data_IF_949280859620
#
_entry.id   IF_949280859620
#
_cell.length_a   1.000
_cell.length_b   1.000
_cell.length_c   1.000
_cell.angle_alpha   90.00
_cell.angle_beta   90.00
_cell.angle_gamma   90.00
#
_symmetry.space_group_name_H-M   'P 1'
#
loop_
_entity.id
_entity.type
_entity.pdbx_description
1 polymer ?
#
# COMPACT_ATOMS: atom_id res chain seq x y z
N UNK A 1 63.10 -11.84 25.54
CA UNK A 1 63.00 -13.18 24.95
C UNK A 1 62.02 -12.88 23.62
N UNK A 2 61.90 -12.99 22.75
CA UNK A 2 61.93 -14.31 21.22
C UNK A 2 60.57 -14.11 20.76
N UNK A 3 60.31 -14.53 19.61
CA UNK A 3 60.69 -14.97 18.29
C UNK A 3 59.77 -15.22 17.67
N UNK A 4 60.43 -14.77 16.68
CA UNK A 4 58.97 -14.02 14.87
C UNK A 4 59.12 -15.59 14.49
N UNK A 5 57.69 -16.07 14.45
CA UNK A 5 57.71 -16.83 13.24
C UNK A 5 56.33 -16.74 12.04
N UNK A 6 56.21 -15.60 11.37
CA UNK A 6 54.67 -15.27 10.57
C UNK A 6 54.47 -16.70 9.82
N UNK A 7 53.94 -17.30 9.98
CA UNK A 7 53.63 -18.26 8.60
C UNK A 7 52.67 -17.70 7.81
N UNK A 8 52.86 -17.13 6.71
CA UNK A 8 52.34 -16.99 5.63
C UNK A 8 51.51 -18.61 5.11
N UNK A 9 50.08 -18.27 5.67
CA UNK A 9 49.39 -19.68 5.11
C UNK A 9 48.54 -19.02 3.78
N UNK A 10 49.34 -19.74 2.72
CA UNK A 10 49.41 -19.09 1.01
C UNK A 10 48.12 -20.25 0.57
N UNK A 11 46.69 -19.59 0.65
CA UNK A 11 45.50 -20.58 0.01
C UNK A 11 45.86 -20.56 -1.91
N UNK A 12 46.23 -21.97 -2.44
CA UNK A 12 45.82 -22.20 -3.01
C UNK A 12 44.83 -22.20 -4.42
N UNK A 13 44.30 -21.56 -5.49
CA UNK A 13 43.46 -22.01 -5.94
C UNK A 13 43.41 -23.09 -6.98
N UNK A 14 42.57 -23.91 -6.68
CA UNK A 14 42.26 -24.67 -7.23
C UNK A 14 41.87 -24.48 -8.73
N UNK A 15 43.09 -24.99 -9.95
CA UNK A 15 42.79 -24.91 -11.52
C UNK A 15 42.06 -25.92 -12.14
N UNK A 16 41.64 -26.03 -13.11
CA UNK A 16 40.20 -27.23 -13.51
C UNK A 16 40.78 -28.19 -14.38
N UNK A 17 42.20 -28.05 -14.55
CA UNK A 17 43.29 -29.21 -15.46
C UNK A 17 43.56 -29.74 -14.54
N UNK A 18 43.29 -31.46 -13.87
CA UNK A 18 43.64 -32.30 -13.33
C UNK A 18 44.81 -32.96 -13.30
N UNK A 19 45.90 -32.67 -14.17
CA UNK A 19 47.27 -33.74 -14.69
C UNK A 19 48.39 -32.42 -14.03
N UNK A 20 48.28 -31.81 -13.31
CA UNK A 20 49.56 -31.42 -12.63
C UNK A 20 50.03 -32.19 -11.19
N UNK A 21 51.23 -32.64 -10.84
CA UNK A 21 51.73 -33.62 -9.62
C UNK A 21 52.86 -32.63 -9.25
N UNK A 22 53.02 -32.41 -7.85
CA UNK A 22 53.92 -31.47 -6.78
C UNK A 22 54.70 -32.24 -6.41
N UNK A 23 56.12 -31.73 -7.10
CA UNK A 23 57.11 -32.53 -6.10
C UNK A 23 58.03 -31.42 -5.16
N UNK A 24 58.06 -31.89 -3.96
CA UNK A 24 58.85 -30.78 -3.14
C UNK A 24 58.24 -29.74 -3.01
N UNK A 25 57.17 -29.19 -3.45
CA UNK A 25 56.43 -28.55 -3.07
C UNK A 25 55.98 -27.10 -4.34
N UNK A 26 56.63 -27.55 -5.64
CA UNK A 26 56.78 -26.77 -6.69
C UNK A 26 55.62 -27.93 -7.92
N UNK A 27 54.49 -27.00 -8.55
CA UNK A 27 53.55 -27.67 -9.51
C UNK A 27 54.35 -27.93 -10.69
N UNK A 28 53.93 -28.98 -10.94
CA UNK A 28 55.14 -29.49 -12.50
C UNK A 28 54.29 -30.05 -13.01
N UNK A 29 54.23 -30.00 -14.10
CA UNK A 29 52.93 -30.14 -15.26
C UNK A 29 54.11 -31.75 -15.79
N UNK A 30 53.26 -32.90 -16.30
CA UNK A 30 53.41 -34.26 -16.11
C UNK A 30 55.04 -34.01 -17.58
N UNK A 31 54.81 -33.41 -18.48
CA UNK A 31 56.06 -32.71 -19.67
C UNK A 31 56.86 -32.52 -19.17
N UNK A 32 56.67 -31.90 -18.09
CA UNK A 32 58.13 -31.03 -17.45
C UNK A 32 59.14 -32.32 -16.63
N UNK A 33 57.96 -33.10 -15.80
CA UNK A 33 58.56 -34.54 -15.21
C UNK A 33 59.29 -35.54 -16.05
N UNK A 34 58.49 -35.77 -16.94
CA UNK A 34 59.00 -36.65 -18.01
C UNK A 34 60.32 -36.22 -18.70
N UNK A 35 60.44 -35.17 -19.09
CA UNK A 35 61.70 -34.28 -19.21
C UNK A 35 63.24 -34.45 -18.46
N UNK A 36 62.53 -34.02 -16.76
CA UNK A 36 63.24 -34.29 -15.77
C UNK A 36 64.14 -35.61 -15.48
N UNK A 37 63.04 -36.84 -16.07
CA UNK A 37 63.29 -37.97 -15.69
C UNK A 37 64.38 -38.24 -16.81
N UNK A 38 64.47 -38.09 -18.10
CA UNK A 38 65.13 -38.10 -19.23
C UNK A 38 66.76 -37.54 -19.52
N UNK A 39 67.19 -37.70 -18.16
CA UNK A 39 68.93 -36.68 -18.53
C UNK A 39 69.79 -37.85 -18.22
N UNK A 40 70.37 -38.53 -19.16
CA UNK A 40 71.48 -39.40 -19.28
C UNK A 40 71.82 -40.42 -20.40
N UNK A 41 72.37 -40.16 -20.91
CA UNK A 41 72.40 -41.46 -22.56
C UNK A 41 73.27 -42.36 -22.35
N UNK A 42 73.26 -43.51 -22.76
CA UNK A 42 73.75 -44.41 -23.39
C UNK A 42 72.60 -45.20 -24.05
N UNK A 43 72.94 -45.26 -25.78
CA UNK A 43 73.50 -45.74 -26.81
C UNK A 43 73.65 -47.39 -26.80
N UNK A 44 73.17 -47.55 -28.36
CA UNK A 44 73.15 -48.20 -29.16
C UNK A 44 72.31 -49.56 -28.65
N UNK A 45 71.37 -49.45 -30.02
CA UNK A 45 71.40 -50.17 -31.45
C UNK A 45 70.04 -50.03 -32.23
N UNK A 46 70.61 -49.59 -33.40
CA UNK A 46 69.82 -49.66 -34.70
C UNK A 46 69.92 -51.36 -35.20
N UNK A 47 69.17 -51.71 -34.62
CA UNK A 47 68.22 -53.32 -34.94
C UNK A 47 67.01 -52.75 -35.52
N UNK A 48 67.96 -52.38 -37.55
CA UNK A 48 66.58 -52.57 -38.89
C UNK A 48 66.34 -53.94 -38.79
N UNK A 49 64.95 -54.37 -37.48
CA UNK A 49 64.39 -55.55 -37.81
C UNK A 49 63.70 -55.34 -39.55
N UNK A 50 63.90 -56.28 -40.53
CA UNK A 50 63.06 -56.68 -40.99
C UNK A 50 61.89 -56.82 -40.20
N UNK A 51 60.90 -56.75 -40.32
CA UNK A 51 59.53 -57.08 -39.42
C UNK A 51 59.08 -57.62 -40.44
N UNK A 52 59.33 -59.09 -40.70
CA UNK A 52 57.76 -59.64 -41.30
C UNK A 52 56.59 -59.48 -41.90
N UNK A 53 56.29 -59.03 -42.61
CA UNK A 53 54.96 -58.88 -42.94
C UNK A 53 53.73 -59.17 -42.02
N UNK A 54 53.88 -60.41 -41.40
CA UNK A 54 53.63 -61.13 -40.10
C UNK A 54 53.32 -60.51 -38.76
N UNK A 55 54.41 -59.61 -38.83
CA UNK A 55 54.88 -59.13 -37.37
C UNK A 55 53.64 -57.33 -37.47
N UNK A 56 53.89 -56.48 -38.88
CA UNK A 56 53.27 -55.87 -39.04
C UNK A 56 51.93 -55.71 -39.24
N UNK A 57 51.08 -56.97 -39.53
CA UNK A 57 49.75 -57.48 -39.63
C UNK A 57 49.66 -57.72 -38.18
N UNK A 58 50.15 -58.78 -37.20
CA UNK A 58 49.98 -58.80 -35.91
C UNK A 58 49.77 -57.62 -34.97
N UNK A 59 50.27 -56.95 -35.02
CA UNK A 59 50.29 -54.99 -34.28
C UNK A 59 49.17 -54.36 -34.77
N UNK A 60 48.89 -54.09 -35.86
CA UNK A 60 47.64 -53.94 -37.11
C UNK A 60 46.77 -54.77 -36.24
N UNK A 61 46.07 -55.84 -36.55
CA UNK A 61 45.31 -56.16 -35.90
C UNK A 61 44.87 -56.16 -34.46
N UNK A 62 45.89 -56.13 -33.18
CA UNK A 62 45.96 -55.77 -31.86
C UNK A 62 45.50 -54.27 -32.06
N UNK A 63 46.06 -53.44 -32.78
CA UNK A 63 45.55 -52.21 -32.56
C UNK A 63 44.04 -51.82 -32.99
N UNK A 64 43.39 -52.95 -33.93
CA UNK A 64 42.22 -52.89 -34.32
C UNK A 64 41.02 -53.06 -33.33
N UNK A 65 41.86 -54.02 -32.91
CA UNK A 65 41.04 -55.15 -31.34
C UNK A 65 40.76 -54.03 -29.81
N UNK A 66 41.91 -53.13 -29.96
CA UNK A 66 42.05 -51.87 -28.97
C UNK A 66 41.05 -50.78 -28.97
N UNK A 67 41.16 -50.72 -30.32
CA UNK A 67 40.12 -49.32 -31.07
C UNK A 67 38.58 -50.08 -31.18
N UNK A 68 38.59 -51.30 -31.17
CA UNK A 68 37.06 -52.03 -31.05
C UNK A 68 36.43 -52.21 -29.75
N UNK A 69 37.35 -52.53 -28.81
CA UNK A 69 36.86 -52.44 -27.33
C UNK A 69 37.07 -51.23 -26.85
N UNK A 70 37.55 -50.00 -26.94
CA UNK A 70 37.27 -48.89 -26.90
C UNK A 70 36.21 -47.87 -27.21
N UNK A 71 35.60 -48.43 -28.53
CA UNK A 71 34.40 -48.17 -29.16
C UNK A 71 33.11 -48.73 -28.45
N UNK A 72 33.07 -50.36 -27.85
CA UNK A 72 32.32 -50.79 -27.49
C UNK A 72 32.07 -49.96 -25.89
N UNK A 73 33.43 -49.80 -25.20
CA UNK A 73 33.60 -49.58 -23.65
C UNK A 73 32.54 -47.76 -24.09
N UNK A 74 33.12 -47.16 -24.76
CA UNK A 74 31.81 -46.03 -24.89
C UNK A 74 30.93 -45.89 -25.63
N UNK A 75 29.62 -46.62 -26.47
CA UNK A 75 28.81 -46.97 -26.69
C UNK A 75 28.48 -47.75 -25.16
N UNK A 76 28.96 -48.55 -24.64
CA UNK A 76 28.38 -49.29 -23.23
C UNK A 76 28.00 -48.15 -22.39
N UNK A 77 29.16 -47.13 -21.63
CA UNK A 77 28.70 -45.97 -21.58
C UNK A 77 27.93 -45.08 -21.37
N UNK A 78 27.78 -44.75 -22.80
CA UNK A 78 26.76 -44.07 -23.45
C UNK A 78 25.24 -44.48 -23.25
N UNK A 79 25.45 -46.08 -23.36
CA UNK A 79 23.64 -46.72 -23.13
C UNK A 79 23.72 -46.57 -21.75
N UNK A 80 24.59 -46.91 -20.43
CA UNK A 80 24.25 -46.59 -19.19
C UNK A 80 23.97 -44.78 -18.91
N UNK A 81 24.83 -44.54 -19.22
CA UNK A 81 24.43 -42.58 -19.37
C UNK A 81 22.74 -42.24 -19.31
N UNK A 82 22.29 -43.02 -20.77
CA UNK A 82 20.99 -42.85 -21.28
C UNK A 82 19.97 -43.32 -20.19
N UNK A 83 20.32 -44.71 -19.85
CA UNK A 83 19.50 -45.17 -19.01
C UNK A 83 19.43 -44.35 -17.75
N UNK A 84 20.03 -43.88 -16.80
CA UNK A 84 20.53 -43.07 -15.73
C UNK A 84 19.35 -42.08 -15.71
N UNK A 85 20.25 -41.30 -17.30
CA UNK A 85 18.74 -40.12 -17.05
C UNK A 85 17.94 -40.32 -17.50
N UNK A 86 17.05 -41.67 -18.07
CA UNK A 86 15.79 -42.01 -18.20
C UNK A 86 15.00 -42.35 -16.98
N UNK A 87 15.99 -42.86 -15.82
CA UNK A 87 15.39 -43.32 -14.47
C UNK A 87 15.14 -41.64 -13.66
N UNK A 88 16.24 -40.90 -13.85
CA UNK A 88 16.02 -39.52 -13.72
C UNK A 88 14.69 -38.83 -13.61
N UNK A 89 14.59 -38.80 -15.17
CA UNK A 89 13.59 -38.32 -15.71
C UNK A 89 12.28 -38.90 -15.21
N UNK A 90 12.04 -40.24 -15.46
CA UNK A 90 10.72 -40.67 -14.79
C UNK A 90 10.26 -40.08 -13.49
N UNK A 91 11.33 -40.53 -12.51
CA UNK A 91 11.53 -40.08 -11.05
C UNK A 91 10.59 -38.47 -11.05
N UNK A 92 11.28 -37.94 -11.80
CA UNK A 92 10.88 -36.31 -11.81
C UNK A 92 9.72 -36.09 -12.23
N UNK A 93 9.10 -36.77 -13.49
CA UNK A 93 8.07 -36.78 -13.56
C UNK A 93 6.56 -37.75 -12.57
N UNK A 94 7.30 -38.42 -12.10
CA UNK A 94 6.63 -38.73 -10.89
C UNK A 94 6.34 -37.85 -9.72
N UNK A 95 7.28 -37.27 -9.42
CA UNK A 95 7.38 -36.47 -8.55
C UNK A 95 6.70 -34.75 -8.75
N UNK A 96 6.51 -34.60 -10.13
CA UNK A 96 5.92 -33.29 -10.89
C UNK A 96 4.23 -33.51 -10.70
N UNK A 97 3.88 -35.00 -11.28
CA UNK A 97 2.53 -35.41 -11.06
C UNK A 97 2.28 -35.48 -9.74
N UNK A 98 2.75 -35.65 -8.86
CA UNK A 98 2.41 -35.71 -7.14
C UNK A 98 2.48 -34.67 -6.90
N UNK A 99 3.22 -33.50 -7.03
CA UNK A 99 3.25 -32.25 -6.90
C UNK A 99 1.67 -31.61 -7.48
N UNK A 100 1.67 -32.03 -8.77
CA UNK A 100 0.34 -31.25 -9.29
C UNK A 100 -1.10 -31.61 -9.10
N UNK A 101 -1.06 -32.47 -8.01
CA UNK A 101 -2.15 -33.08 -8.02
C UNK A 101 -2.63 -32.82 -6.65
N UNK A 102 -1.49 -32.62 -5.58
CA UNK A 102 -1.50 -32.09 -4.38
C UNK A 102 -2.07 -30.48 -4.30
N UNK A 103 -1.29 -29.27 -5.35
CA UNK A 103 -2.17 -28.81 -5.47
C UNK A 103 -3.31 -28.02 -5.81
N UNK A 104 -3.41 -28.86 -6.90
CA UNK A 104 -5.00 -28.84 -7.61
C UNK A 104 -5.94 -29.36 -6.21
N UNK A 105 -5.98 -30.24 -5.14
CA UNK A 105 -6.54 -31.03 -4.30
C UNK A 105 -6.73 -29.72 -3.69
N UNK A 106 -5.44 -29.11 -2.99
CA UNK A 106 -5.32 -27.38 -1.97
C UNK A 106 -5.95 -26.59 -2.58
N UNK A 107 -6.21 -26.14 -3.86
CA UNK A 107 -6.95 -25.23 -4.75
C UNK A 107 -8.12 -25.27 -4.97
N UNK A 108 -9.07 -26.83 -4.93
CA UNK A 108 -10.17 -26.82 -4.93
C UNK A 108 -10.80 -27.13 -3.61
N UNK A 109 -10.12 -27.33 -1.93
CA UNK A 109 -10.22 -27.34 -0.91
C UNK A 109 -10.32 -26.16 -0.71
N UNK A 110 -9.74 -24.79 -1.01
CA UNK A 110 -9.75 -23.46 -0.50
C UNK A 110 -10.70 -23.36 -1.24
N UNK A 111 -11.14 -23.28 -2.54
CA UNK A 111 -12.14 -22.34 -3.12
C UNK A 111 -13.46 -22.74 -2.91
N UNK A 112 -13.44 -24.25 -2.47
CA UNK A 112 -14.50 -24.71 -1.49
C UNK A 112 -14.97 -23.40 -0.12
N UNK A 113 -13.56 -23.34 0.53
CA UNK A 113 -13.83 -22.75 1.86
C UNK A 113 -13.88 -21.46 1.70
N UNK A 114 -13.51 -20.20 0.23
CA UNK A 114 -14.04 -19.48 -0.09
C UNK A 114 -15.19 -18.86 -0.66
N UNK A 115 -15.85 -20.46 -0.86
CA UNK A 115 -17.65 -20.00 -1.56
C UNK A 115 -18.10 -20.17 -0.57
N UNK A 116 -17.94 -21.11 1.08
CA UNK A 116 -18.23 -21.12 1.93
C UNK A 116 -18.82 -20.04 2.60
N UNK A 117 -17.24 -19.34 2.64
CA UNK A 117 -17.26 -18.13 3.68
C UNK A 117 -17.71 -16.94 2.79
N UNK A 118 -17.63 -16.78 1.56
CA UNK A 118 -18.84 -15.96 0.84
C UNK A 118 -20.30 -15.86 0.98
N UNK A 119 -21.12 -16.96 0.92
CA UNK A 119 -22.68 -17.64 1.33
C UNK A 119 -22.63 -16.65 2.71
N UNK A 120 -21.69 -17.13 3.77
CA UNK A 120 -21.99 -16.93 5.04
C UNK A 120 -21.07 -15.00 5.24
N UNK A 121 -20.74 -14.59 4.44
CA UNK A 121 -20.53 -12.99 4.32
C UNK A 121 -22.44 -12.08 3.82
N UNK A 122 -23.02 -12.78 2.68
CA UNK A 122 -23.81 -12.49 1.77
C UNK A 122 -24.92 -12.77 3.05
N UNK A 123 -25.29 -13.70 3.95
CA UNK A 123 -26.21 -14.00 4.97
C UNK A 123 -26.10 -13.34 5.88
N UNK A 124 -24.72 -12.69 5.83
CA UNK A 124 -24.76 -11.19 7.27
C UNK A 124 -24.88 -10.47 7.01
N UNK A 125 -24.29 -9.79 5.53
CA UNK A 125 -25.22 -8.66 5.14
C UNK A 125 -26.54 -8.36 4.83
N UNK A 126 -27.26 -9.45 4.42
CA UNK A 126 -28.65 -9.82 4.55
C UNK A 126 -29.16 -9.07 5.55
N UNK A 127 -28.91 -9.83 6.90
CA UNK A 127 -29.28 -9.20 8.34
C UNK A 127 -29.51 -7.72 8.40
N UNK A 128 -27.54 -7.24 8.14
CA UNK A 128 -27.24 -5.63 8.47
C UNK A 128 -28.30 -5.22 7.71
N UNK A 129 -29.23 -5.31 6.58
CA UNK A 129 -29.47 -4.56 5.85
C UNK A 129 -30.71 -4.39 6.30
N UNK A 130 -31.74 -5.84 6.50
CA UNK A 130 -32.57 -5.84 7.59
C UNK A 130 -32.79 -4.83 8.42
N UNK A 131 -31.98 -4.95 9.13
CA UNK A 131 -31.60 -4.01 10.28
C UNK A 131 -31.52 -2.94 10.46
N UNK A 132 -30.85 -2.57 9.64
CA UNK A 132 -30.54 -1.12 8.90
C UNK A 132 -31.68 -0.25 8.04
N UNK A 133 -32.50 -1.08 7.46
CA UNK A 133 -33.92 -0.55 7.38
C UNK A 133 -34.94 -0.46 8.03
N UNK A 134 -34.90 -1.41 9.30
CA UNK A 134 -35.90 -1.36 10.62
C UNK A 134 -35.36 0.17 11.15
N UNK A 135 -33.61 0.02 11.94
CA UNK A 135 -33.77 1.47 12.36
C UNK A 135 -33.94 2.90 11.65
N UNK A 136 -34.10 2.62 10.42
CA UNK A 136 -34.31 3.58 9.58
C UNK A 136 -35.47 4.27 9.17
N UNK A 137 -36.16 3.17 9.71
CA UNK A 137 -37.67 3.58 8.97
C UNK A 137 -38.30 3.91 10.77
N UNK A 138 -37.72 3.54 11.89
CA UNK A 138 -38.22 4.02 13.49
C UNK A 138 -37.61 5.38 13.67
N UNK A 139 -36.42 5.93 13.01
CA UNK A 139 -35.79 7.26 13.21
C UNK A 139 -36.74 7.88 12.31
N UNK A 140 -37.14 7.83 11.04
CA UNK A 140 -37.80 8.58 10.41
C UNK A 140 -38.88 8.79 10.59
N UNK A 141 -39.52 7.62 11.34
CA UNK A 141 -41.07 7.59 11.63
C UNK A 141 -40.81 8.52 13.20
N UNK A 142 -39.97 8.63 14.01
CA UNK A 142 -39.76 9.39 14.95
C UNK A 142 -39.49 11.26 14.56
N UNK A 143 -38.53 11.55 13.66
CA UNK A 143 -38.69 12.24 12.86
C UNK A 143 -39.57 13.08 12.15
N UNK A 144 -40.48 12.86 11.75
CA UNK A 144 -41.73 12.70 11.45
C UNK A 144 -42.86 13.28 12.24
N UNK A 145 -42.85 12.54 13.33
CA UNK A 145 -44.08 12.48 14.87
C UNK A 145 -43.40 14.08 15.44
N UNK A 146 -42.22 14.11 15.68
CA UNK A 146 -41.26 15.47 16.49
C UNK A 146 -41.54 16.41 15.30
N UNK A 147 -41.62 16.22 14.45
CA UNK A 147 -41.46 17.50 12.97
C UNK A 147 -43.22 17.93 12.83
N UNK A 148 -43.71 17.30 13.46
CA UNK A 148 -45.17 17.86 13.64
C UNK A 148 -45.85 18.34 14.61
N UNK A 149 -45.24 17.22 16.01
CA UNK A 149 -45.06 18.40 17.15
C UNK A 149 -44.68 19.41 16.93
N UNK A 150 -43.08 19.52 16.40
CA UNK A 150 -42.85 21.09 16.49
C UNK A 150 -43.47 22.28 15.90
N UNK A 151 -44.01 22.14 14.55
CA UNK A 151 -44.80 22.98 13.61
C UNK A 151 -46.05 23.14 14.71
N UNK A 152 -47.03 21.82 14.92
CA UNK A 152 -48.39 22.82 15.83
C UNK A 152 -47.71 23.57 16.62
N UNK A 153 -46.97 22.97 17.74
CA UNK A 153 -46.45 23.82 18.56
C UNK A 153 -46.38 25.46 18.32
N UNK A 154 -45.08 25.41 17.12
CA UNK A 154 -44.95 26.65 16.65
C UNK A 154 -46.00 27.78 16.14
N UNK A 155 -46.84 26.80 15.67
CA UNK A 155 -47.56 27.30 14.97
C UNK A 155 -48.71 28.43 15.89
N UNK A 156 -49.45 27.36 16.79
CA UNK A 156 -50.23 27.51 17.89
C UNK A 156 -50.15 28.64 18.79
N UNK A 157 -48.19 28.66 19.14
CA UNK A 157 -47.43 29.66 19.68
C UNK A 157 -47.92 30.87 18.96
N UNK A 158 -47.34 30.81 17.59
CA UNK A 158 -47.62 32.08 16.84
C UNK A 158 -48.77 32.47 17.03
N UNK A 159 -49.48 31.96 16.11
CA UNK A 159 -51.01 32.44 16.30
C UNK A 159 -51.56 33.00 17.64
N UNK A 160 -51.74 32.32 18.56
CA UNK A 160 -51.60 33.18 20.15
C UNK A 160 -50.75 34.58 20.26
N UNK A 161 -49.58 34.50 20.01
CA UNK A 161 -48.94 35.72 19.91
C UNK A 161 -49.89 36.40 18.76
N UNK A 162 -49.87 36.58 18.52
CA UNK A 162 -50.45 37.27 16.98
C UNK A 162 -51.84 37.97 17.54
N UNK A 163 -52.89 36.81 17.79
CA UNK A 163 -54.28 37.23 18.88
C UNK A 163 -53.95 38.16 20.00
N UNK A 164 -52.61 37.94 20.68
CA UNK A 164 -52.53 38.87 21.70
C UNK A 164 -52.03 40.27 21.32
N UNK A 165 -51.14 40.20 20.22
CA UNK A 165 -50.45 41.52 19.56
C UNK A 165 -51.87 42.21 18.99
N UNK A 166 -52.38 41.45 18.17
CA UNK A 166 -53.29 42.14 17.40
C UNK A 166 -54.83 42.58 18.57
N UNK A 167 -54.56 42.11 19.91
CA UNK A 167 -56.11 42.69 20.83
C UNK A 167 -55.17 44.02 21.68
N UNK A 168 -53.88 44.00 21.38
CA UNK A 168 -53.22 44.87 22.26
C UNK A 168 -52.19 45.78 21.27
N UNK A 169 -53.42 46.84 20.97
CA UNK A 169 -52.63 48.50 20.47
C UNK A 169 -51.09 48.59 20.80
N UNK A 170 -50.20 48.29 19.77
CA UNK A 170 -48.94 48.69 20.70
C UNK A 170 -48.81 50.55 20.55
N UNK A 171 -48.37 50.97 21.79
CA UNK A 171 -48.46 52.34 21.81
C UNK A 171 -47.45 52.57 20.85
N UNK A 172 -48.09 53.72 20.03
CA UNK A 172 -47.08 54.35 19.16
C UNK A 172 -46.83 55.60 19.50
N UNK A 173 -45.88 55.41 20.68
CA UNK A 173 -45.39 57.11 21.09
C UNK A 173 -45.00 57.97 20.20
N UNK A 174 -45.53 59.26 20.24
CA UNK A 174 -45.45 59.96 18.88
C UNK A 174 -45.01 61.19 20.11
N UNK A 175 -43.92 61.71 19.87
CA UNK A 175 -42.89 62.50 20.64
C UNK A 175 -43.69 64.00 20.29
N UNK A 176 -44.03 64.50 21.74
CA UNK A 176 -44.96 65.71 20.96
C UNK A 176 -43.43 66.89 21.36
N UNK A 177 -43.95 67.77 20.27
CA UNK A 177 -43.24 69.40 19.69
C UNK A 177 -41.39 68.74 19.21
N UNK A 178 -41.55 67.37 19.03
CA UNK A 178 -40.71 67.01 18.26
C UNK A 178 -39.59 67.79 17.40
N UNK A 179 -40.10 68.58 16.70
CA UNK A 179 -39.45 69.28 15.49
C UNK A 179 -39.06 70.60 16.23
N UNK A 180 -39.94 71.19 17.30
CA UNK A 180 -39.57 72.39 17.86
C UNK A 180 -38.00 72.12 18.85
N UNK A 181 -38.19 70.81 19.46
CA UNK A 181 -37.15 70.41 20.36
C UNK A 181 -35.94 70.46 19.58
N UNK A 182 -35.77 69.73 18.54
CA UNK A 182 -34.82 69.73 17.08
C UNK A 182 -33.93 71.22 16.91
N UNK A 183 -35.14 71.92 16.88
CA UNK A 183 -34.75 73.25 16.21
C UNK A 183 -34.23 74.38 17.42
N UNK A 184 -34.81 74.13 18.73
CA UNK A 184 -34.08 74.78 19.96
C UNK A 184 -32.90 74.58 19.95
N UNK A 185 -32.56 72.85 20.12
CA UNK A 185 -31.34 72.67 20.33
C UNK A 185 -29.98 72.79 19.41
N UNK A 186 -30.92 73.01 17.89
CA UNK A 186 -30.12 73.64 16.96
C UNK A 186 -29.26 74.70 17.39
N UNK A 187 -30.35 75.72 17.87
CA UNK A 187 -30.59 77.07 17.71
C UNK A 187 -29.31 77.28 19.04
N UNK A 188 -29.28 76.50 20.12
CA UNK A 188 -28.42 77.02 21.52
C UNK A 188 -26.76 76.31 20.90
N UNK A 189 -26.78 75.10 20.22
CA UNK A 189 -25.79 74.84 19.55
C UNK A 189 -24.73 75.88 18.76
N UNK A 190 -25.72 76.94 17.78
CA UNK A 190 -25.04 77.76 16.99
C UNK A 190 -24.82 78.78 17.81
N UNK A 191 -25.35 79.22 18.75
CA UNK A 191 -25.62 80.22 19.64
C UNK A 191 -25.32 80.20 21.64
N UNK A 192 -24.46 79.35 21.11
CA UNK A 192 -23.69 79.10 22.71
C UNK A 192 -23.23 80.35 23.91
N UNK A 193 -22.55 81.62 23.12
CA UNK A 193 -22.61 83.03 23.93
C UNK A 193 -23.54 83.94 24.04
N UNK A 194 -24.71 83.77 23.15
CA UNK A 194 -26.04 84.09 22.87
C UNK A 194 -27.52 83.47 23.04
N UNK A 195 -27.29 82.86 24.21
CA UNK A 195 -28.83 82.01 24.22
C UNK A 195 -30.13 82.60 24.35
N UNK A 196 -29.98 83.78 24.71
CA UNK A 196 -31.30 84.68 24.87
C UNK A 196 -31.65 85.06 23.49
N UNK A 197 -30.97 85.05 22.11
CA UNK A 197 -31.43 84.88 20.74
C UNK A 197 -32.16 83.73 20.65
N UNK A 198 -32.40 82.57 21.44
CA UNK A 198 -33.39 81.35 20.86
C UNK A 198 -34.43 81.60 21.53
N UNK A 199 -34.34 82.63 22.62
CA UNK A 199 -35.63 83.01 23.63
C UNK A 199 -37.46 82.75 23.03
N UNK A 200 -37.12 83.22 21.70
CA UNK A 200 -38.78 83.28 21.04
C UNK A 200 -38.77 81.80 20.70
N UNK A 201 -37.84 80.96 20.29
CA UNK A 201 -38.02 79.14 20.05
C UNK A 201 -38.31 78.94 21.44
N UNK A 202 -37.69 78.88 22.42
CA UNK A 202 -37.62 78.44 23.89
C UNK A 202 -39.32 78.49 23.54
N UNK A 203 -39.88 79.70 23.82
CA UNK A 203 -41.09 80.37 24.37
C UNK A 203 -41.83 79.39 23.48
N UNK A 204 -41.86 79.11 22.21
CA UNK A 204 -42.08 78.56 21.11
C UNK A 204 -42.24 77.25 21.75
N UNK A 205 -41.77 76.40 22.21
CA UNK A 205 -41.30 75.14 22.42
C UNK A 205 -41.71 74.62 23.53
N UNK A 206 -42.17 75.91 24.70
CA UNK A 206 -42.75 75.80 26.24
C UNK A 206 -43.95 75.63 26.00
N UNK A 207 -44.33 76.53 25.08
CA UNK A 207 -45.80 76.78 24.65
C UNK A 207 -46.26 75.15 24.05
N UNK A 208 -45.88 74.88 23.25
CA UNK A 208 -45.98 73.21 22.75
C UNK A 208 -45.85 72.03 23.88
N UNK A 209 -45.31 72.15 24.89
CA UNK A 209 -45.20 71.33 25.85
C UNK A 209 -46.34 71.65 26.85
N UNK A 210 -46.87 73.05 26.99
CA UNK A 210 -48.05 73.14 28.11
C UNK A 210 -48.86 73.22 27.40
N UNK A 211 -49.01 72.60 26.25
CA UNK A 211 -50.63 73.03 25.53
C UNK A 211 -51.00 71.28 25.74
N UNK A 212 -49.54 70.27 25.19
CA UNK A 212 -50.03 68.77 25.39
C UNK A 212 -50.02 68.23 26.63
N UNK A 213 -49.76 69.12 27.85
CA UNK A 213 -49.71 68.22 29.08
C UNK A 213 -50.82 68.95 29.38
N UNK A 214 -52.07 69.94 28.57
CA UNK A 214 -53.29 70.43 29.15
C UNK A 214 -54.30 69.44 28.45
N UNK A 215 -53.82 68.74 27.21
CA UNK A 215 -55.19 67.67 26.49
C UNK A 215 -54.47 66.34 27.32
N UNK A 216 -55.58 66.08 28.35
CA UNK A 216 -54.96 64.83 28.84
C UNK A 216 -55.48 63.94 27.80
N UNK A 217 -54.67 62.66 28.01
CA UNK A 217 -54.63 61.51 26.91
C UNK A 217 -56.47 61.45 26.75
N UNK A 218 -57.28 60.73 25.33
CA UNK A 218 -58.35 60.74 25.17
C UNK A 218 -58.26 59.22 25.70
N UNK A 219 -58.40 58.60 26.17
CA UNK A 219 -58.63 56.51 26.86
C UNK A 219 -59.58 56.64 25.52
N UNK A 220 -59.50 56.03 24.28
CA UNK A 220 -60.03 55.63 23.27
C UNK A 220 -60.25 53.87 23.69
N UNK A 221 -61.53 53.97 24.18
CA UNK A 221 -62.00 52.61 24.71
C UNK A 221 -61.73 51.52 23.73
#
# INVERSE_FOLDING_TARGET
MGGTSSTRRVTFEADENENITVVKGIRLSENVIDRMKETSPSGSKSQRHSVSDEELKRRVAEELALEQARKESENQKRLKQGKELDRERAFANEQLTRAILRERISSEEERAKAKHLAKQLEEKDRVIKKQDAFYKEQLARLEERSSEFYKVTTEQYQKAAEEVEAKFKRYEFHPVCADLQAKILQCYRQNTQQTLSCSALASQYMRCVNQAKQIKPQEDK
#
